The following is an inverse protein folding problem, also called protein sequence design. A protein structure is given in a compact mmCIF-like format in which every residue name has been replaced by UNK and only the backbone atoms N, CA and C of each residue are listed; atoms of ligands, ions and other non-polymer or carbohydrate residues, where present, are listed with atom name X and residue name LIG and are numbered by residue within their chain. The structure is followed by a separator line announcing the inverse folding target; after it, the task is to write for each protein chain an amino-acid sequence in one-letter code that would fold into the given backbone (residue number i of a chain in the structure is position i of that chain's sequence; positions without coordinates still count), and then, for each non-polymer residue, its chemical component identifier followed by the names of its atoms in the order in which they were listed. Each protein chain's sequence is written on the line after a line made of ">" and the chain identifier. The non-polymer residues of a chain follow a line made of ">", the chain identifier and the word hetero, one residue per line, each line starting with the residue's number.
data_IF_407604616397
#
_entry.id   IF_407604616397
#
_cell.length_a   1.000
_cell.length_b   1.000
_cell.length_c   1.000
_cell.angle_alpha   90.00
_cell.angle_beta   90.00
_cell.angle_gamma   90.00
#
_symmetry.space_group_name_H-M   'P 1'
#
loop_
_entity.id
_entity.type
_entity.pdbx_description
1 polymer ?
#
# COMPACT_ATOMS: atom_id res chain seq x y z
N UNK A 1 8.92 -1.31 -1.78
CA UNK A 1 8.81 -0.40 -0.96
C UNK A 1 7.21 -0.64 -0.32
N UNK A 2 6.86 0.05 0.50
CA UNK A 2 5.52 0.15 0.78
C UNK A 2 4.91 1.29 0.32
N UNK A 3 3.42 1.35 -0.15
CA UNK A 3 2.42 2.24 -0.26
C UNK A 3 1.56 2.69 0.67
N UNK A 4 0.84 3.48 0.70
CA UNK A 4 -0.21 3.74 1.80
C UNK A 4 -1.38 3.01 1.07
N UNK A 5 -1.80 3.38 -0.13
CA UNK A 5 -2.72 2.58 -0.55
C UNK A 5 -2.58 1.07 -1.40
N UNK A 6 -1.64 0.53 -2.05
CA UNK A 6 -1.19 -0.41 -2.54
C UNK A 6 -0.67 -1.85 -2.12
N UNK A 7 -0.04 -1.51 -0.58
CA UNK A 7 1.15 -2.09 -0.15
C UNK A 7 1.96 -2.52 -0.56
N UNK A 8 3.06 -3.05 -0.99
CA UNK A 8 3.96 -2.98 -1.35
C UNK A 8 4.37 -3.33 -2.69
N UNK A 9 4.94 -2.28 -3.67
CA UNK A 9 4.78 -2.15 -4.61
C UNK A 9 6.59 -1.84 -5.16
N UNK A 10 7.02 -2.44 -5.96
CA UNK A 10 8.79 -2.23 -6.62
C UNK A 10 8.34 -2.50 -8.14
N UNK A 11 9.74 -1.39 -8.36
CA UNK A 11 10.16 -1.90 -9.76
C UNK A 11 8.76 -1.65 -10.93
N UNK A 12 8.42 -2.48 -12.17
CA UNK A 12 6.88 -2.58 -12.51
C UNK A 12 6.04 -2.53 -12.33
N UNK A 13 5.95 -3.06 -10.85
CA UNK A 13 4.74 -2.92 -10.72
C UNK A 13 4.27 -1.03 -9.74
N UNK A 14 5.06 -0.68 -9.44
CA UNK A 14 4.89 0.89 -8.98
C UNK A 14 4.46 1.78 -10.67
N UNK A 15 5.18 1.22 -11.57
CA UNK A 15 5.37 2.19 -12.94
C UNK A 15 4.14 1.76 -13.43
N UNK A 16 3.48 0.53 -13.60
CA UNK A 16 1.74 0.26 -13.92
C UNK A 16 1.10 1.05 -12.77
N UNK A 17 1.28 0.96 -11.79
CA UNK A 17 -0.11 1.77 -10.67
C UNK A 17 0.14 2.98 -11.16
N UNK A 18 1.48 3.97 -11.76
CA UNK A 18 1.35 5.41 -12.07
C UNK A 18 0.91 5.44 -13.51
N UNK A 19 1.27 4.75 -14.19
CA UNK A 19 1.08 4.65 -15.40
C UNK A 19 -0.53 5.06 -15.80
N UNK A 20 -1.22 3.86 -14.98
CA UNK A 20 -3.02 4.38 -14.88
C UNK A 20 -3.40 5.39 -14.30
N UNK A 21 -2.92 6.32 -13.45
CA UNK A 21 -3.07 7.04 -12.60
C UNK A 21 -2.72 8.51 -13.57
N UNK A 22 -1.28 8.51 -14.47
CA UNK A 22 -0.97 9.60 -15.31
C UNK A 22 -2.45 9.54 -16.55
N UNK A 23 -3.13 8.41 -17.07
CA UNK A 23 -3.91 8.39 -17.32
C UNK A 23 -5.14 8.58 -17.08
N UNK A 24 -5.20 8.07 -16.15
CA UNK A 24 -6.97 9.11 -15.11
C UNK A 24 -6.59 10.66 -15.48
N UNK A 25 -5.47 10.97 -14.52
CA UNK A 25 -5.56 12.52 -14.51
C UNK A 25 -4.78 13.25 -15.43
N UNK A 26 -4.20 13.07 -16.55
CA UNK A 26 -4.19 13.55 -17.96
C UNK A 26 -4.72 13.64 -18.95
N UNK A 27 -5.41 12.16 -19.50
CA UNK A 27 -6.64 11.57 -20.51
C UNK A 27 -5.41 11.72 -21.41
N UNK A 28 -6.12 12.03 -22.47
CA UNK A 28 -5.41 11.86 -23.92
C UNK A 28 -3.88 13.10 -24.43
N UNK A 29 -3.72 13.39 -23.10
CA UNK A 29 -2.58 14.08 -23.18
C UNK A 29 -1.65 14.07 -22.59
N UNK A 30 -1.21 12.60 -22.23
CA UNK A 30 -0.58 11.32 -21.66
C UNK A 30 0.01 10.42 -22.54
N UNK A 31 1.28 10.14 -22.64
CA UNK A 31 1.70 9.37 -23.65
C UNK A 31 3.07 8.54 -22.64
N UNK A 32 2.53 6.96 -22.64
CA UNK A 32 3.75 6.16 -22.22
C UNK A 32 5.44 6.36 -23.31
N UNK A 33 6.32 6.39 -22.31
CA UNK A 33 7.53 5.97 -23.31
C UNK A 33 7.78 4.74 -23.09
N UNK A 34 7.83 3.40 -23.91
CA UNK A 34 7.99 2.59 -24.63
C UNK A 34 9.74 2.06 -24.06
N UNK A 35 9.91 1.35 -22.89
CA UNK A 35 11.43 1.29 -22.36
C UNK A 35 12.01 0.09 -24.20
N UNK A 36 11.66 -0.46 -24.76
CA UNK A 36 12.12 -1.69 -25.38
C UNK A 36 13.16 -1.44 -26.30
N UNK A 37 13.25 -0.11 -27.19
CA UNK A 37 14.31 0.10 -27.66
C UNK A 37 15.11 1.42 -28.00
N UNK A 38 16.14 1.34 -27.04
CA UNK A 38 17.11 2.88 -26.68
C UNK A 38 17.18 3.18 -25.36
N UNK A 39 15.96 2.60 -24.52
CA UNK A 39 16.06 2.89 -22.58
C UNK A 39 15.09 4.03 -22.93
N UNK A 40 14.21 4.66 -22.00
CA UNK A 40 13.51 5.72 -21.90
C UNK A 40 14.07 6.99 -21.39
N UNK A 41 15.15 7.24 -22.29
CA UNK A 41 15.78 8.32 -21.96
C UNK A 41 15.70 9.20 -20.78
N UNK A 42 15.38 8.68 -19.64
CA UNK A 42 15.16 9.04 -18.03
C UNK A 42 13.53 9.72 -17.64
N UNK A 43 12.76 9.21 -18.96
CA UNK A 43 11.43 9.14 -18.56
C UNK A 43 10.47 8.29 -19.18
N UNK A 44 9.22 7.63 -18.21
CA UNK A 44 8.55 6.51 -18.63
C UNK A 44 7.34 6.98 -19.28
N UNK A 45 7.19 8.50 -19.28
CA UNK A 45 5.82 9.04 -20.31
C UNK A 45 5.81 10.32 -20.28
N UNK A 46 5.27 11.20 -20.78
CA UNK A 46 4.95 12.25 -21.38
C UNK A 46 4.15 13.14 -21.31
N UNK A 47 3.36 14.11 -21.52
CA UNK A 47 2.31 15.11 -21.69
C UNK A 47 2.77 16.00 -22.75
N UNK A 48 1.70 16.09 -24.44
CA UNK A 48 1.62 17.18 -25.19
C UNK A 48 2.10 18.37 -24.58
N UNK A 49 1.88 19.31 -22.91
CA UNK A 49 2.38 20.13 -22.89
C UNK A 49 3.18 20.45 -21.86
N UNK A 50 4.29 19.41 -22.29
CA UNK A 50 4.96 19.40 -21.53
C UNK A 50 5.90 19.33 -20.09
N UNK A 51 4.60 18.45 -19.57
CA UNK A 51 5.19 17.37 -18.36
C UNK A 51 5.90 16.51 -18.89
N UNK A 52 6.88 16.05 -17.83
CA UNK A 52 7.86 14.49 -18.31
C UNK A 52 7.65 13.28 -16.65
N UNK A 53 7.62 12.68 -17.26
CA UNK A 53 7.33 11.64 -15.46
C UNK A 53 8.49 10.66 -15.68
N UNK A 54 9.13 10.29 -14.21
CA UNK A 54 10.18 9.19 -13.90
C UNK A 54 9.36 8.39 -12.80
N UNK A 55 9.09 7.23 -12.54
CA UNK A 55 8.38 6.25 -11.76
C UNK A 55 9.89 5.75 -10.97
N UNK A 56 10.17 5.65 -9.48
CA UNK A 56 10.83 4.84 -8.60
C UNK A 56 10.45 4.34 -7.44
N UNK A 57 9.92 2.95 -7.79
CA UNK A 57 10.65 2.19 -6.12
C UNK A 57 11.46 0.90 -6.05
N UNK A 58 12.31 1.38 -4.81
CA UNK A 58 13.08 0.93 -5.01
C UNK A 58 12.72 -0.61 -4.17
N UNK A 59 13.76 -1.57 -4.96
CA UNK A 59 13.77 -3.51 -4.74
C UNK A 59 14.09 -3.51 -2.89
N UNK A 60 13.71 -4.80 -2.32
CA UNK A 60 14.19 -4.74 -1.14
C UNK A 60 15.58 -5.07 -0.94
N UNK A 61 15.96 -5.95 -2.01
CA UNK A 61 17.39 -6.38 -2.57
C UNK A 61 18.58 -4.57 -2.49
N UNK A 62 18.01 -3.88 -3.08
CA UNK A 62 18.49 -2.51 -3.36
C UNK A 62 18.71 -1.92 -1.70
N UNK A 63 18.10 -1.92 -0.69
CA UNK A 63 18.27 -1.34 0.79
C UNK A 63 19.36 -2.09 1.51
N UNK A 64 19.74 -3.23 0.93
CA UNK A 64 21.08 -3.78 2.03
C UNK A 64 22.35 -3.07 2.28
N UNK A 65 22.57 -2.14 1.11
CA UNK A 65 23.93 -1.14 1.06
C UNK A 65 23.75 0.28 1.07
N UNK A 66 22.33 0.80 0.84
CA UNK A 66 21.97 2.26 0.74
C UNK A 66 20.87 2.29 1.56
N UNK A 67 21.23 4.08 1.96
CA UNK A 67 19.49 4.19 2.44
C UNK A 67 18.45 4.54 1.25
N UNK A 68 17.22 4.88 1.60
CA UNK A 68 16.27 5.62 0.57
C UNK A 68 16.23 6.72 -0.20
N UNK A 69 16.97 7.53 0.42
CA UNK A 69 17.57 8.67 -0.07
C UNK A 69 18.81 8.82 -1.01
N UNK A 70 19.79 7.67 -0.88
CA UNK A 70 20.97 7.68 -1.44
C UNK A 70 20.69 6.93 -3.07
N UNK A 71 19.58 5.92 -2.91
CA UNK A 71 18.99 5.17 -3.87
C UNK A 71 18.05 6.62 -4.81
N UNK A 72 17.12 7.06 -4.25
CA UNK A 72 16.19 8.26 -5.12
C UNK A 72 17.84 9.14 -5.52
N UNK A 73 18.19 9.51 -5.01
CA UNK A 73 19.33 10.43 -5.35
C UNK A 73 20.32 9.95 -6.75
N UNK A 74 20.86 9.04 -6.48
CA UNK A 74 21.55 8.66 -7.24
C UNK A 74 20.69 8.24 -9.02
N UNK A 75 18.97 7.84 -8.32
CA UNK A 75 18.19 7.75 -9.46
C UNK A 75 17.67 9.07 -10.57
N UNK A 76 17.53 9.81 -9.66
CA UNK A 76 17.27 11.35 -9.97
C UNK A 76 18.65 11.80 -11.11
N UNK A 77 19.51 11.63 -10.26
CA UNK A 77 20.74 12.02 -11.06
C UNK A 77 21.25 11.14 -12.29
N UNK A 78 20.85 9.80 -12.08
CA UNK A 78 21.04 9.08 -13.65
C UNK A 78 20.22 9.50 -14.81
N UNK A 79 18.85 9.55 -14.46
CA UNK A 79 18.18 10.14 -15.13
C UNK A 79 17.94 11.48 -15.58
N UNK A 80 18.04 12.35 -14.64
CA UNK A 80 18.46 13.56 -15.58
C UNK A 80 20.11 13.55 -16.38
N UNK A 81 20.71 12.73 -16.29
CA UNK A 81 21.61 12.85 -17.28
C UNK A 81 21.52 11.99 -18.94
N UNK A 82 20.22 11.36 -18.16
CA UNK A 82 19.77 10.56 -19.90
C UNK A 82 19.06 11.85 -20.42
N UNK A 83 18.06 12.55 -19.62
CA UNK A 83 17.51 13.22 -20.18
C UNK A 83 18.14 14.51 -20.67
N UNK A 84 19.11 14.98 -20.26
CA UNK A 84 19.99 15.66 -20.94
C UNK A 84 20.53 15.58 -22.32
N UNK A 85 21.06 13.92 -22.18
CA UNK A 85 21.92 13.62 -23.32
C UNK A 85 20.56 13.23 -24.48
N UNK A 86 19.44 12.99 -24.01
CA UNK A 86 18.46 12.48 -25.02
C UNK A 86 17.06 13.36 -25.55
N UNK A 87 17.68 14.95 -24.66
CA UNK A 87 16.33 16.25 -24.75
C UNK A 87 16.08 16.14 -26.42
N UNK A 88 16.82 15.88 -27.70
CA UNK A 88 16.09 16.36 -28.61
C UNK A 88 15.27 15.19 -28.97
N UNK A 89 15.37 14.04 -28.89
CA UNK A 89 14.40 12.60 -29.35
C UNK A 89 13.32 12.83 -28.39
N UNK A 90 13.39 13.32 -27.39
CA UNK A 90 12.33 13.64 -26.13
C UNK A 90 11.41 14.41 -26.66
N UNK A 91 11.96 15.29 -27.10
CA UNK A 91 11.33 16.60 -27.58
C UNK A 91 10.98 16.25 -29.24
N UNK A 92 11.29 15.35 -29.66
CA UNK A 92 10.44 15.05 -31.07
C UNK A 92 8.95 14.10 -30.75
N UNK A 93 9.07 13.48 -29.26
CA UNK A 93 7.87 12.71 -29.05
C UNK A 93 6.98 13.61 -28.67
N UNK A 94 7.60 14.85 -27.61
CA UNK A 94 6.10 15.69 -27.63
C UNK A 94 6.23 17.24 -28.55
N UNK A 95 5.89 16.48 -29.99
CA UNK A 95 6.22 17.44 -30.83
C UNK A 95 6.67 19.20 -30.74
N UNK A 96 7.72 18.74 -30.68
CA UNK A 96 9.32 19.57 -29.51
C UNK A 96 8.62 21.17 -28.87
N UNK A 97 7.63 20.89 -27.91
CA UNK A 97 7.40 21.64 -26.42
C UNK A 97 8.46 22.11 -25.77
N UNK A 98 8.45 23.04 -25.14
CA UNK A 98 9.47 22.84 -24.29
C UNK A 98 8.95 22.53 -23.05
N UNK A 99 9.72 21.78 -22.06
CA UNK A 99 9.89 20.68 -21.17
C UNK A 99 9.32 21.77 -20.07
N UNK A 100 8.14 21.42 -19.30
CA UNK A 100 7.59 22.55 -18.46
C UNK A 100 8.32 22.05 -16.55
N UNK A 101 8.27 20.99 -16.50
CA UNK A 101 8.66 20.07 -14.98
C UNK A 101 9.14 18.43 -15.43
N UNK A 102 9.62 17.96 -14.77
CA UNK A 102 10.24 16.37 -14.85
C UNK A 102 10.05 16.19 -13.23
N UNK A 103 9.15 15.28 -13.35
CA UNK A 103 7.88 14.51 -11.99
C UNK A 103 8.72 13.17 -11.70
N UNK A 104 9.18 13.41 -10.43
CA UNK A 104 9.58 12.30 -9.93
C UNK A 104 8.63 11.55 -8.90
N UNK A 105 8.24 10.22 -9.24
CA UNK A 105 7.24 9.82 -8.73
C UNK A 105 7.65 8.36 -8.10
N UNK A 106 7.63 8.39 -6.53
CA UNK A 106 8.10 7.58 -5.74
C UNK A 106 7.16 7.07 -4.64
N UNK A 107 6.60 6.08 -4.16
CA UNK A 107 5.70 5.51 -3.19
C UNK A 107 6.03 6.86 -1.52
N UNK A 108 7.39 6.78 -1.25
CA UNK A 108 7.78 7.80 -0.52
C UNK A 108 9.01 8.41 -0.56
N UNK A 109 9.12 9.63 -0.01
CA UNK A 109 10.63 9.86 0.34
C UNK A 109 10.56 10.66 1.77
N UNK A 110 11.80 10.21 2.46
CA UNK A 110 12.14 10.72 4.16
C UNK A 110 12.43 11.84 4.58
N UNK A 111 13.54 12.06 3.32
CA UNK A 111 14.69 12.91 3.56
C UNK A 111 14.35 14.63 2.67
N UNK A 112 14.86 15.61 3.74
CA UNK A 112 14.35 17.01 3.16
C UNK A 112 15.89 17.60 2.37
N UNK A 113 17.11 17.00 1.98
CA UNK A 113 18.33 16.86 1.02
C UNK A 113 17.53 16.44 -0.04
N UNK A 114 16.78 15.64 0.12
CA UNK A 114 15.96 15.07 -1.84
C UNK A 114 15.87 16.67 -2.36
N UNK A 115 15.36 17.51 -1.75
CA UNK A 115 14.83 18.67 -2.34
C UNK A 115 15.93 19.32 -2.67
N UNK A 116 17.43 19.62 -1.81
CA UNK A 116 18.39 20.57 -2.22
C UNK A 116 19.08 19.85 -2.99
N UNK A 117 18.90 18.67 -3.56
CA UNK A 117 19.61 17.44 -4.55
C UNK A 117 18.57 18.32 -5.86
N UNK A 118 17.51 17.87 -5.62
CA UNK A 118 16.65 18.44 -6.96
C UNK A 118 16.80 19.73 -7.45
N UNK A 119 16.82 20.50 -6.76
CA UNK A 119 17.61 22.39 -6.65
C UNK A 119 18.84 22.58 -7.63
N UNK A 120 19.64 21.47 -7.32
CA UNK A 120 21.29 21.61 -7.79
C UNK A 120 21.06 20.79 -9.13
N UNK A 121 19.86 20.54 -9.53
CA UNK A 121 19.85 19.33 -10.41
C UNK A 121 19.04 20.49 -11.76
N UNK A 122 17.74 21.13 -11.05
CA UNK A 122 17.50 22.10 -11.87
C UNK A 122 18.32 22.69 -12.84
N UNK A 123 19.52 23.40 -12.19
CA UNK A 123 20.40 24.35 -12.42
C UNK A 123 21.75 23.75 -13.33
N UNK A 124 22.10 22.46 -13.02
CA UNK A 124 22.65 21.66 -13.94
C UNK A 124 21.85 21.51 -15.35
N UNK A 125 20.64 21.02 -15.25
CA UNK A 125 19.11 21.27 -16.47
C UNK A 125 19.52 22.57 -17.22
N UNK A 126 19.44 23.91 -16.60
CA UNK A 126 18.94 24.61 -16.66
C UNK A 126 20.45 25.29 -17.48
N UNK A 127 21.66 25.06 -17.46
CA UNK A 127 22.96 25.26 -17.85
C UNK A 127 23.09 24.62 -18.97
N UNK A 128 22.55 23.01 -19.13
CA UNK A 128 22.88 22.08 -20.39
C UNK A 128 22.13 22.58 -21.60
N UNK A 129 20.82 22.34 -21.05
CA UNK A 129 19.40 22.46 -22.14
C UNK A 129 18.26 23.53 -21.80
N UNK A 130 19.02 24.81 -21.31
CA UNK A 130 17.74 25.72 -20.93
C UNK A 130 16.86 26.27 -22.00
N UNK A 131 17.34 25.68 -23.30
CA UNK A 131 17.03 26.50 -24.25
C UNK A 131 15.79 25.25 -25.01
N UNK A 132 15.47 24.68 -23.94
CA UNK A 132 14.47 23.64 -24.65
C UNK A 132 13.85 23.16 -23.19
N UNK A 133 13.69 23.79 -22.58
CA UNK A 133 12.78 23.96 -21.29
C UNK A 133 12.28 25.24 -20.86
N UNK A 134 11.49 25.39 -19.71
CA UNK A 134 10.47 26.87 -19.17
C UNK A 134 11.54 27.22 -18.57
N UNK A 135 11.53 28.72 -18.13
CA UNK A 135 12.13 29.53 -17.24
C UNK A 135 11.82 28.92 -16.01
N UNK A 136 10.42 28.14 -15.38
CA UNK A 136 10.25 28.03 -14.36
C UNK A 136 9.87 26.18 -14.07
N UNK A 137 10.93 25.76 -14.80
CA UNK A 137 10.87 24.58 -14.59
C UNK A 137 11.22 24.03 -13.99
N UNK A 138 11.08 23.24 -12.57
CA UNK A 138 11.16 22.43 -11.54
C UNK A 138 11.06 20.69 -11.62
N UNK A 139 11.85 20.38 -10.69
CA UNK A 139 12.07 18.71 -10.42
C UNK A 139 11.04 18.66 -9.47
N UNK A 140 9.78 17.90 -9.65
CA UNK A 140 8.46 17.63 -8.66
C UNK A 140 8.95 16.35 -8.29
N UNK A 141 9.12 16.30 -6.79
CA UNK A 141 8.87 15.20 -5.84
C UNK A 141 7.27 14.19 -5.82
N UNK A 142 6.82 13.76 -6.39
CA UNK A 142 5.66 13.32 -5.98
C UNK A 142 5.49 11.85 -5.32
N UNK A 143 4.53 11.57 -4.50
CA UNK A 143 3.96 10.68 -3.96
C UNK A 143 2.77 10.19 -4.61
N UNK A 144 2.20 9.09 -3.75
CA UNK A 144 0.90 8.67 -3.89
C UNK A 144 -0.56 9.46 -3.82
N UNK A 145 0.36 10.02 -2.38
CA UNK A 145 -0.87 11.49 -2.18
C UNK A 145 -0.73 12.19 -3.00
N UNK A 146 0.18 12.65 -3.94
CA UNK A 146 -0.51 13.63 -5.25
C UNK A 146 -1.33 13.11 -5.95
N UNK A 147 -1.94 11.78 -6.48
CA UNK A 147 -2.97 11.15 -6.81
C UNK A 147 -3.79 10.52 -6.15
N UNK A 148 -4.34 11.22 -5.42
CA UNK A 148 -5.35 10.47 -3.93
C UNK A 148 -6.79 10.56 -4.58
N UNK A 149 -7.35 11.51 -5.80
CA UNK A 149 -8.82 11.70 -6.33
C UNK A 149 -8.38 10.73 -7.45
N UNK A 150 -7.69 10.35 -8.11
CA UNK A 150 -6.97 8.90 -9.10
C UNK A 150 -7.46 8.04 -8.49
N UNK A 151 -6.62 7.45 -7.53
CA UNK A 151 -6.21 6.78 -7.04
C UNK A 151 -8.22 6.04 -6.48
N UNK A 152 -8.69 6.91 -5.86
CA UNK A 152 -10.31 6.47 -5.56
C UNK A 152 -11.28 6.76 -6.93
N UNK A 153 -11.21 7.35 -7.65
CA UNK A 153 -11.57 6.77 -8.86
C UNK A 153 -11.32 5.61 -9.73
N UNK A 154 -9.70 5.07 -9.66
CA UNK A 154 -9.72 3.63 -10.33
C UNK A 154 -9.94 3.15 -9.65
N UNK A 155 -10.08 3.03 -8.24
CA UNK A 155 -10.69 1.88 -7.15
C UNK A 155 -12.01 1.73 -7.08
N UNK A 156 -12.50 2.80 -7.41
CA UNK A 156 -14.13 2.96 -7.53
C UNK A 156 -14.71 2.49 -8.52
N UNK A 157 -13.74 2.39 -9.82
CA UNK A 157 -13.92 1.99 -11.30
C UNK A 157 -13.73 0.49 -11.70
N UNK A 158 -13.14 -0.34 -10.02
CA UNK A 158 -12.47 -1.60 -10.30
C UNK A 158 -11.28 -1.52 -11.20
N UNK A 159 -10.48 -0.85 -11.89
CA UNK A 159 -9.43 -1.13 -12.44
C UNK A 159 -8.51 -1.14 -11.56
N UNK A 160 -8.00 -0.54 -10.47
CA UNK A 160 -6.98 -0.72 -9.36
C UNK A 160 -7.91 -1.55 -8.16
N UNK A 161 -7.30 -2.58 -8.01
CA UNK A 161 -7.79 -2.97 -5.99
C UNK A 161 -6.57 -2.33 -4.77
N UNK A 162 -7.27 -2.39 -4.24
CA UNK A 162 -6.53 -2.39 -2.46
C UNK A 162 -6.01 -3.68 -2.12
N UNK A 163 -4.37 -3.54 -2.37
CA UNK A 163 -4.10 -4.41 -1.52
C UNK A 163 -3.79 -4.59 0.04
N UNK A 164 -3.25 -5.61 0.46
CA UNK A 164 -3.00 -5.74 1.91
C UNK A 164 -1.54 -5.00 1.85
N UNK A 165 -1.44 -4.36 3.95
CA UNK A 165 -0.56 -3.95 3.67
C UNK A 165 1.04 -4.88 3.77
N UNK A 166 0.38 -6.09 4.07
CA UNK A 166 1.45 -7.15 4.17
C UNK A 166 2.37 -6.98 5.42
N UNK A 167 1.93 -6.43 5.99
CA UNK A 167 2.96 -6.42 7.21
C UNK A 167 2.30 -7.32 7.84
N UNK A 168 3.81 -8.16 8.33
CA UNK A 168 3.94 -9.43 9.30
C UNK A 168 4.54 -8.88 10.41
N UNK A 169 4.70 -9.41 11.84
CA UNK A 169 4.82 -9.08 13.13
C UNK A 169 6.34 -10.54 13.46
N UNK A 170 7.18 -10.19 13.90
CA UNK A 170 8.36 -11.35 14.24
C UNK A 170 7.62 -11.44 15.96
N UNK A 171 7.96 -12.94 16.24
CA UNK A 171 7.24 -13.03 17.71
C UNK A 171 8.16 -12.56 19.09
N UNK A 172 9.68 -11.55 18.16
CA UNK A 172 9.97 -10.99 19.63
C UNK A 172 9.03 -9.47 19.45
N UNK A 173 8.79 -8.68 18.13
CA UNK A 173 7.57 -7.65 18.14
C UNK A 173 6.55 -8.12 18.78
N UNK A 174 6.00 -9.10 18.23
CA UNK A 174 4.85 -9.36 19.24
C UNK A 174 4.79 -9.71 20.76
N UNK A 175 6.21 -10.16 21.20
CA UNK A 175 6.24 -9.63 22.89
C UNK A 175 6.20 -8.71 23.25
N UNK A 176 6.97 -7.78 22.59
CA UNK A 176 6.99 -6.36 23.24
C UNK A 176 5.75 -5.41 22.70
N UNK A 177 4.95 -5.60 21.97
CA UNK A 177 3.71 -5.17 22.32
C UNK A 177 2.45 -5.82 22.79
N UNK A 178 2.42 -6.95 23.21
CA UNK A 178 1.58 -7.81 23.90
C UNK A 178 1.87 -7.25 25.67
N UNK A 179 3.34 -6.58 25.99
CA UNK A 179 3.25 -6.36 27.55
C UNK A 179 2.73 -4.79 27.37
N UNK A 180 2.33 -3.82 26.02
CA UNK A 180 1.87 -2.71 26.12
C UNK A 180 -0.10 -3.03 26.12
N UNK A 181 -0.35 -4.52 25.39
CA UNK A 181 -1.87 -4.32 25.74
C UNK A 181 -2.35 -6.24 26.17
N UNK A 182 -1.57 -6.38 27.46
CA UNK A 182 -1.26 -7.58 28.23
C UNK A 182 -3.13 -7.66 28.56
N UNK A 183 -4.16 -6.87 28.57
CA UNK A 183 -5.47 -7.04 28.53
C UNK A 183 -6.03 -8.00 27.38
N UNK A 184 -5.67 -7.23 26.41
CA UNK A 184 -6.35 -8.49 24.98
C UNK A 184 -5.70 -9.38 24.62
N UNK A 185 -4.16 -9.33 25.23
CA UNK A 185 -3.65 -11.20 25.10
C UNK A 185 -4.55 -12.15 26.13
N UNK A 186 -4.41 -11.42 27.59
CA UNK A 186 -5.51 -12.38 28.55
C UNK A 186 -6.32 -12.42 28.25
N UNK A 187 -7.19 -11.78 27.65
CA UNK A 187 -8.86 -11.78 26.96
C UNK A 187 -8.62 -13.42 26.25
N UNK A 188 -8.02 -13.16 25.42
CA UNK A 188 -7.94 -13.94 23.95
C UNK A 188 -7.35 -15.42 25.14
N UNK A 189 -6.41 -15.56 26.09
CA UNK A 189 -5.63 -16.83 26.69
C UNK A 189 -6.68 -17.29 27.44
N UNK A 190 -7.74 -16.63 28.46
CA UNK A 190 -8.81 -17.10 28.86
C UNK A 190 -10.28 -17.52 28.23
N UNK A 191 -10.14 -17.20 26.80
CA UNK A 191 -11.38 -17.37 26.31
C UNK A 191 -10.90 -19.09 25.69
N UNK A 192 -9.86 -19.05 24.80
CA UNK A 192 -8.91 -20.63 24.67
C UNK A 192 -8.65 -21.33 25.62
N UNK A 193 -8.26 -21.15 26.99
CA UNK A 193 -8.86 -21.78 27.84
C UNK A 193 -9.92 -22.80 28.11
N UNK A 194 -11.05 -22.17 27.67
CA UNK A 194 -11.74 -22.85 27.71
C UNK A 194 -12.43 -24.13 27.22
N UNK A 195 -11.33 -24.48 26.30
CA UNK A 195 -11.61 -25.59 25.20
C UNK A 195 -10.92 -26.45 25.64
N UNK A 196 -11.51 -27.88 25.12
CA UNK A 196 -10.76 -28.63 26.34
C UNK A 196 -9.79 -29.23 25.54
N UNK A 197 -9.67 -29.04 24.01
CA UNK A 197 -8.22 -29.22 23.08
C UNK A 197 -7.17 -28.27 23.68
N UNK A 198 -7.33 -27.71 24.17
CA UNK A 198 -6.12 -26.54 24.66
C UNK A 198 -5.94 -26.33 26.14
N UNK A 199 -6.51 -26.84 26.78
CA UNK A 199 -6.30 -26.50 28.11
C UNK A 199 -5.34 -27.70 28.76
N UNK A 200 -5.13 -28.58 27.95
CA UNK A 200 -4.20 -29.45 29.21
C UNK A 200 -2.81 -29.35 28.28
N UNK A 201 -2.53 -28.64 27.06
CA UNK A 201 -1.02 -28.22 26.77
C UNK A 201 -0.87 -26.68 26.43
N UNK A 202 -0.23 -25.81 27.59
CA UNK A 202 0.35 -24.99 27.84
C UNK A 202 0.72 -24.47 26.50
N UNK A 203 2.05 -24.85 25.76
CA UNK A 203 2.64 -24.59 24.72
C UNK A 203 1.62 -24.36 23.55
N UNK A 204 0.76 -25.09 23.22
CA UNK A 204 0.09 -25.27 22.47
C UNK A 204 -0.54 -23.88 22.60
N UNK A 205 -1.23 -23.42 23.63
CA UNK A 205 -2.45 -22.88 24.01
C UNK A 205 -1.79 -21.36 23.87
N UNK A 206 -0.40 -21.07 24.22
CA UNK A 206 0.57 -19.74 23.99
C UNK A 206 0.68 -19.87 22.57
N UNK A 207 0.88 -21.20 21.72
CA UNK A 207 0.85 -20.40 20.30
C UNK A 207 -0.39 -20.10 19.69
N UNK A 208 -1.72 -20.48 20.10
CA UNK A 208 -2.75 -20.32 19.87
C UNK A 208 -2.87 -18.77 20.00
N UNK A 209 -2.83 -18.14 21.22
CA UNK A 209 -2.82 -17.10 21.41
C UNK A 209 -1.97 -15.86 20.97
N UNK A 210 -0.78 -16.58 20.85
CA UNK A 210 -0.24 -15.49 20.18
C UNK A 210 -0.56 -15.27 18.34
N UNK A 211 -0.76 -16.23 17.96
CA UNK A 211 -1.46 -16.62 16.71
C UNK A 211 -2.92 -15.61 16.69
N UNK A 212 -3.23 -15.76 17.44
CA UNK A 212 -4.99 -14.85 17.37
C UNK A 212 -4.50 -13.19 17.59
N UNK A 213 -4.01 -13.09 18.70
CA UNK A 213 -3.01 -12.09 18.95
C UNK A 213 -2.19 -11.23 17.69
N UNK A 214 -1.54 -12.14 16.98
CA UNK A 214 -1.17 -11.26 15.52
C UNK A 214 -1.96 -11.17 14.24
N UNK A 215 -3.23 -11.78 14.35
CA UNK A 215 -4.68 -11.42 13.43
C UNK A 215 -5.39 -10.46 13.85
N UNK A 216 -5.55 -9.99 15.10
CA UNK A 216 -6.04 -8.95 15.44
C UNK A 216 -4.94 -7.54 15.39
N UNK A 217 -3.20 -7.53 15.60
CA UNK A 217 -2.99 -6.83 15.42
C UNK A 217 -2.26 -6.25 14.16
N UNK A 218 -2.26 -7.47 13.15
CA UNK A 218 -2.10 -7.30 11.31
C UNK A 218 -3.37 -6.71 10.65
N UNK A 219 -4.56 -6.93 11.43
CA UNK A 219 -5.54 -6.51 10.98
C UNK A 219 -6.60 -4.93 11.03
N UNK A 220 -6.10 -4.70 12.67
CA UNK A 220 -6.31 -3.44 12.88
C UNK A 220 -5.35 -2.24 12.67
N UNK A 221 -4.19 -2.55 11.48
CA UNK A 221 -3.59 -1.99 10.76
C UNK A 221 -3.91 -1.78 9.38
N UNK A 222 -4.90 -3.17 9.00
CA UNK A 222 -5.61 -2.89 7.40
C UNK A 222 -6.80 -2.20 7.66
N UNK A 223 -7.40 -2.06 8.65
CA UNK A 223 -8.58 -1.04 9.02
C UNK A 223 -7.94 0.22 9.33
N UNK A 224 -6.77 0.46 9.71
CA UNK A 224 -6.82 1.93 9.98
C UNK A 224 -5.76 2.68 8.52
N UNK A 225 -5.29 1.32 7.88
CA UNK A 225 -4.85 2.03 6.19
C UNK A 225 -6.12 2.02 5.51
N UNK A 226 -7.82 1.58 5.39
CA UNK A 226 -9.11 1.55 4.98
C UNK A 226 -9.78 3.15 5.33
N UNK A 227 -9.77 2.96 6.75
CA UNK A 227 -10.39 4.53 7.31
C UNK A 227 -9.71 5.69 6.83
N UNK A 228 -8.21 5.26 6.84
CA UNK A 228 -7.71 6.75 6.05
C UNK A 228 -7.45 6.61 5.04
N UNK A 229 -7.30 5.80 3.74
CA UNK A 229 -7.71 6.08 2.15
C UNK A 229 -8.45 5.91 1.41
N UNK A 230 -9.65 5.06 2.69
CA UNK A 230 -10.66 4.74 1.58
C UNK A 230 -11.94 4.87 2.47
N UNK A 231 -12.74 5.80 3.05
CA UNK A 231 -13.31 5.85 4.43
C UNK A 231 -14.85 4.81 3.69
N UNK A 232 -15.15 5.09 2.46
CA UNK A 232 -16.51 5.04 2.60
C UNK A 232 -16.24 3.47 2.40
N UNK A 233 -15.65 2.99 1.81
CA UNK A 233 -15.13 1.38 1.53
C UNK A 233 -14.74 0.98 3.04
N UNK A 234 -14.19 1.47 4.06
CA UNK A 234 -14.26 1.24 5.28
C UNK A 234 -15.27 1.04 5.90
N UNK A 235 -16.50 2.17 6.11
CA UNK A 235 -17.90 2.36 6.10
C UNK A 235 -18.60 0.91 5.97
N UNK A 236 -18.01 0.53 4.31
CA UNK A 236 -18.94 -0.80 4.04
C UNK A 236 -18.80 -1.90 5.07
N UNK A 237 -17.22 -2.12 4.67
CA UNK A 237 -17.16 -3.59 5.93
C UNK A 237 -17.14 -3.59 6.84
N UNK A 238 -17.13 -2.32 7.86
CA UNK A 238 -17.94 -1.96 9.00
C UNK A 238 -19.32 -2.66 9.15
N UNK A 239 -20.02 -2.11 8.59
CA UNK A 239 -20.89 -2.15 8.48
C UNK A 239 -21.52 -3.70 8.29
N UNK A 240 -20.49 -4.43 7.31
CA UNK A 240 -20.34 -5.66 7.07
C UNK A 240 -20.50 -6.88 8.07
N UNK A 241 -18.92 -6.12 9.10
CA UNK A 241 -18.56 -7.01 10.29
C UNK A 241 -19.53 -6.95 11.19
N UNK A 242 -20.23 -5.97 11.49
CA UNK A 242 -21.45 -5.45 12.69
C UNK A 242 -22.58 -6.40 12.55
N UNK A 243 -23.31 -6.63 11.32
CA UNK A 243 -24.31 -7.76 10.74
C UNK A 243 -23.53 -8.94 11.04
N UNK A 244 -22.88 -9.28 11.16
CA UNK A 244 -22.33 -10.95 11.45
C UNK A 244 -22.05 -10.89 12.77
N UNK A 245 -21.32 -10.21 13.10
CA UNK A 245 -21.09 -9.49 15.01
C UNK A 245 -22.72 -10.08 15.78
N UNK A 246 -23.96 -9.09 15.34
CA UNK A 246 -24.93 -10.34 15.87
C UNK A 246 -24.88 -11.27 15.78
N UNK A 247 -24.63 -11.52 14.58
CA UNK A 247 -24.92 -13.35 15.29
C UNK A 247 -24.06 -14.16 15.14
N UNK A 248 -23.13 -13.59 15.79
CA UNK A 248 -22.01 -14.18 16.45
C UNK A 248 -22.54 -14.30 18.01
N UNK A 249 -22.52 -13.23 18.47
CA UNK A 249 -23.45 -12.75 19.85
C UNK A 249 -24.70 -13.67 20.13
N UNK A 250 -25.87 -13.58 18.97
CA UNK A 250 -26.18 -15.00 19.27
C UNK A 250 -26.22 -16.44 19.06
N UNK A 251 -25.40 -16.76 18.14
CA UNK A 251 -24.62 -18.02 18.76
C UNK A 251 -24.04 -18.56 19.81
N UNK A 252 -23.42 -17.78 20.31
CA UNK A 252 -22.30 -17.49 21.48
C UNK A 252 -23.27 -17.39 22.70
N UNK A 253 -24.31 -17.42 22.77
CA UNK A 253 -25.58 -17.51 23.84
C UNK A 253 -25.79 -19.24 24.06
N UNK A 254 -25.34 -20.06 22.91
CA UNK A 254 -26.03 -21.65 23.05
C UNK A 254 -24.54 -22.40 23.15
N UNK A 255 -23.42 -21.49 23.08
CA UNK A 255 -22.19 -22.56 23.52
C UNK A 255 -21.61 -22.37 21.80
N UNK A 256 -20.35 -21.78 21.88
CA UNK A 256 -19.10 -21.84 20.14
C UNK A 256 -18.25 -22.77 20.27
N UNK A 257 -17.74 -23.52 19.37
CA UNK A 257 -16.73 -24.25 19.59
C UNK A 257 -15.91 -24.29 17.86
N UNK A 258 -14.69 -24.65 18.41
CA UNK A 258 -13.75 -24.22 17.08
C UNK A 258 -14.23 -24.26 15.61
N UNK A 259 -15.30 -25.68 15.40
CA UNK A 259 -16.07 -25.89 14.43
C UNK A 259 -16.36 -25.00 14.21
N UNK A 260 -17.31 -24.23 14.83
CA UNK A 260 -18.63 -23.48 15.15
C UNK A 260 -17.79 -21.85 14.56
N UNK A 261 -16.28 -21.74 15.29
CA UNK A 261 -15.64 -20.45 14.59
C UNK A 261 -15.25 -20.70 13.03
N UNK A 262 -14.42 -21.65 12.71
CA UNK A 262 -13.81 -21.96 10.91
C UNK A 262 -14.95 -21.38 10.62
N UNK A 263 -16.50 -22.37 10.65
CA UNK A 263 -17.64 -21.67 9.92
C UNK A 263 -17.61 -20.32 9.76
N UNK A 264 -17.93 -19.60 10.56
CA UNK A 264 -18.08 -18.29 10.68
C UNK A 264 -17.56 -16.80 10.11
N UNK A 265 -15.97 -17.84 10.49
CA UNK A 265 -15.10 -17.41 9.42
C UNK A 265 -15.28 -17.16 7.96
N UNK A 266 -15.29 -18.16 7.65
CA UNK A 266 -15.58 -18.62 6.21
C UNK A 266 -16.96 -18.37 6.21
N UNK A 267 -18.43 -17.89 5.98
CA UNK A 267 -19.20 -17.41 5.81
C UNK A 267 -18.71 -16.35 5.94
N UNK A 268 -18.15 -15.25 6.53
CA UNK A 268 -17.80 -13.90 6.79
C UNK A 268 -16.90 -13.58 5.66
N UNK A 269 -15.88 -14.39 5.07
CA UNK A 269 -14.81 -14.41 4.29
C UNK A 269 -15.60 -14.44 3.06
N UNK A 270 -16.57 -15.58 3.00
CA UNK A 270 -17.52 -15.51 1.48
C UNK A 270 -18.87 -14.25 1.59
N UNK A 271 -18.55 -13.85 2.83
CA UNK A 271 -19.92 -12.35 2.07
C UNK A 271 -18.58 -11.20 2.33
N UNK A 272 -17.91 -11.08 2.39
CA UNK A 272 -16.31 -9.94 1.89
C UNK A 272 -16.38 -10.27 0.82
N UNK A 273 -15.86 -11.02 0.13
CA UNK A 273 -15.60 -11.64 -1.19
C UNK A 273 -16.33 -10.96 -2.18
N UNK A 274 -17.91 -11.56 -1.69
CA UNK A 274 -18.99 -11.02 -2.45
C UNK A 274 -19.35 -9.77 -3.02
N UNK A 275 -19.17 -8.49 -1.51
CA UNK A 275 -19.23 -7.79 -1.19
C UNK A 275 -17.90 -6.60 -2.21
N UNK A 276 -16.43 -7.00 -1.69
CA UNK A 276 -15.91 -5.92 -2.08
C UNK A 276 -14.27 -6.82 -2.78
N UNK A 277 -14.86 -8.10 -3.41
CA UNK A 277 -13.71 -8.71 -4.90
C UNK A 277 -13.26 -8.31 -5.44
N UNK A 278 -13.55 -7.12 -6.49
CA UNK A 278 -13.69 -6.12 -7.35
C UNK A 278 -13.02 -5.26 -6.76
N UNK A 279 -12.84 -4.77 -5.38
CA UNK A 279 -12.44 -3.48 -4.88
C UNK A 279 -10.84 -3.72 -3.89
N UNK A 280 -10.78 -5.13 -3.75
CA UNK A 280 -10.13 -5.56 -2.59
C UNK A 280 -9.60 -6.63 -3.37
N UNK A 281 -8.22 -6.88 -2.84
CA UNK A 281 -7.22 -7.94 -3.14
C UNK A 281 -7.96 -9.09 -1.93
N UNK A 282 -7.62 -10.46 -2.37
CA UNK A 282 -8.37 -11.35 -1.69
C UNK A 282 -7.28 -11.41 -0.19
N UNK A 283 -6.10 -11.38 -0.60
CA UNK A 283 -5.20 -11.04 0.78
C UNK A 283 -5.64 -10.29 1.59
N UNK A 284 -6.19 -9.17 1.67
CA UNK A 284 -6.71 -8.13 2.03
C UNK A 284 -7.86 -8.41 2.94
N UNK A 285 -9.13 -9.52 2.22
CA UNK A 285 -10.17 -9.80 2.53
C UNK A 285 -10.15 -11.35 3.31
N UNK A 286 -9.12 -11.69 2.95
CA UNK A 286 -8.58 -12.79 4.30
C UNK A 286 -8.32 -12.31 5.72
N UNK A 287 -7.06 -11.58 5.52
CA UNK A 287 -6.77 -10.62 6.58
C UNK A 287 -8.05 -10.08 7.75
N UNK A 288 -8.72 -9.60 6.87
CA UNK A 288 -9.86 -9.09 7.65
C UNK A 288 -10.91 -10.22 8.06
N UNK A 289 -11.07 -11.22 7.60
CA UNK A 289 -11.49 -12.15 7.94
C UNK A 289 -11.16 -12.96 9.48
N UNK A 290 -9.67 -12.93 9.25
CA UNK A 290 -9.22 -13.43 9.91
C UNK A 290 -9.21 -11.85 11.47
N UNK A 291 -8.59 -11.22 11.48
CA UNK A 291 -8.79 -9.95 12.46
C UNK A 291 -10.23 -10.06 12.94
N UNK A 292 -11.28 -10.24 11.89
CA UNK A 292 -12.71 -9.95 12.75
C UNK A 292 -12.68 -11.19 14.09
N UNK A 293 -12.42 -12.40 13.59
CA UNK A 293 -11.89 -13.92 14.76
C UNK A 293 -11.51 -13.44 16.15
N UNK A 294 -10.28 -12.57 15.57
CA UNK A 294 -9.78 -12.30 16.47
C UNK A 294 -10.44 -11.15 17.93
N UNK A 295 -10.73 -9.93 16.86
CA UNK A 295 -11.48 -9.07 17.97
C UNK A 295 -12.80 -9.44 18.39
N UNK A 296 -13.09 -9.87 17.80
CA UNK A 296 -14.62 -10.65 18.79
C UNK A 296 -14.15 -11.28 19.70
N UNK A 297 -13.17 -12.39 19.71
CA UNK A 297 -12.44 -13.05 20.72
C UNK A 297 -11.68 -12.16 21.97
N UNK A 298 -10.94 -11.02 21.26
CA UNK A 298 -10.77 -9.59 22.56
C UNK A 298 -11.45 -9.21 23.15
N UNK A 299 -12.69 -8.31 22.58
CA UNK A 299 -13.80 -7.69 22.70
C UNK A 299 -15.02 -8.04 23.41
N UNK A 300 -14.94 -9.72 23.59
CA UNK A 300 -16.73 -10.18 24.10
C UNK A 300 -17.53 -10.66 23.14
N UNK A 301 -17.78 -10.92 21.97
CA UNK A 301 -18.96 -11.57 21.59
C UNK A 301 -19.12 -12.49 21.75
N UNK A 302 -17.69 -13.57 21.53
CA UNK A 302 -17.43 -14.94 21.64
C UNK A 302 -16.82 -15.22 22.72
N UNK A 303 -17.80 -16.22 23.54
CA UNK A 303 -17.02 -17.30 24.82
C UNK A 303 -17.23 -18.54 24.10
N UNK A 304 -16.61 -19.08 24.80
CA UNK A 304 -16.60 -20.88 24.58
C UNK A 304 -16.67 -21.00 26.19
N UNK A 305 -18.11 -22.70 25.99
CA UNK A 305 -18.64 -23.14 27.29
C UNK A 305 -17.72 -23.98 27.65
#
# INVERSE_FOLDING_TARGET
>A
MRTESFGELSGQDWEDVCNKLFHARYKDNYQEVPARYGGDYGVEGFTFDGQLFQCYSPKDEEFSSKTLYELQRDKITKDINKLIKNILEIRKLNKNQNIQNWHFVTPAFDNKDLHEHCRKKEEEIQTAIGQFINNDFKIMLQTENSYITEIGYLVNSKILQIQSTNKSYTEDELQLISQSDNEIVNKIRTKLQKLDSLKENENTLNKYTYLVFRFFIEGQEELEMLNKSYPDIFQGLSRLKNSIEKKVELKSMRGIDLKDLEKIQEEYKSDLEKGFKDICEISLLENLAQEAIADWMARCPIDFD
#
